data_IF_233307676825
#
_entry.id   IF_233307676825
#
_cell.length_a   1.000
_cell.length_b   1.000
_cell.length_c   1.000
_cell.angle_alpha   90.00
_cell.angle_beta   90.00
_cell.angle_gamma   90.00
#
_symmetry.space_group_name_H-M   'P 1'
#
loop_
_entity.id
_entity.type
_entity.pdbx_description
1 polymer ?
#
# COMPACT_ATOMS: atom_id res chain seq x y z
N UNK A 1 1.60 24.78 -1.82
CA UNK A 1 0.22 23.60 -2.55
C UNK A 1 0.97 22.65 -3.49
N UNK A 2 0.95 21.55 -3.00
CA UNK A 2 1.09 20.35 -3.32
C UNK A 2 0.59 19.65 -4.37
N UNK A 3 1.08 19.41 -6.03
CA UNK A 3 0.64 18.90 -6.71
C UNK A 3 0.55 17.19 -7.43
N UNK A 4 1.36 16.69 -6.24
CA UNK A 4 1.77 15.58 -7.01
C UNK A 4 2.20 14.75 -5.59
N UNK A 5 1.79 15.05 -4.34
CA UNK A 5 1.86 14.55 -2.50
C UNK A 5 0.72 14.03 -2.44
N UNK A 6 0.63 12.43 -1.90
CA UNK A 6 -0.70 12.14 -1.86
C UNK A 6 -0.75 11.38 -0.55
N UNK A 7 0.31 10.80 0.12
CA UNK A 7 0.38 10.45 1.56
C UNK A 7 -0.44 11.07 2.29
N UNK A 8 -1.14 10.15 3.09
CA UNK A 8 -2.19 10.03 3.70
C UNK A 8 -1.91 10.85 4.98
N UNK A 9 -0.57 10.97 5.85
CA UNK A 9 -0.02 11.68 6.59
C UNK A 9 -0.10 13.57 6.78
N UNK A 10 -0.26 13.84 5.43
CA UNK A 10 -0.02 15.08 4.97
C UNK A 10 -1.61 16.18 5.19
N UNK A 11 -2.47 15.07 5.44
CA UNK A 11 -3.92 15.52 5.79
C UNK A 11 -4.05 15.79 7.57
N UNK A 12 -2.69 15.51 7.98
CA UNK A 12 -2.90 16.27 9.57
C UNK A 12 -2.96 17.48 9.76
N UNK A 13 -4.09 18.12 9.86
CA UNK A 13 -4.01 19.76 10.22
C UNK A 13 -3.19 19.67 11.27
N UNK A 14 -2.99 19.26 12.58
CA UNK A 14 -2.29 19.68 13.75
C UNK A 14 -0.48 19.65 13.30
N UNK A 15 -0.29 18.83 12.56
CA UNK A 15 1.01 18.57 12.12
C UNK A 15 1.40 19.98 11.06
N UNK A 16 0.31 19.69 9.60
CA UNK A 16 1.07 20.43 8.59
C UNK A 16 -0.58 21.67 8.53
N UNK A 17 -0.47 22.73 9.84
CA UNK A 17 -1.47 23.53 9.62
C UNK A 17 -1.43 23.97 8.31
N UNK A 18 -0.27 24.38 7.26
CA UNK A 18 -0.33 25.40 5.92
C UNK A 18 -0.59 24.44 4.76
N UNK A 19 -0.13 23.18 5.35
CA UNK A 19 -0.29 22.30 3.54
C UNK A 19 -1.85 22.65 3.09
N UNK A 20 -1.36 22.57 1.58
CA UNK A 20 -2.84 22.07 0.99
C UNK A 20 -2.05 21.65 -0.51
N UNK A 21 -3.03 21.10 -0.84
CA UNK A 21 -2.56 20.08 -2.01
C UNK A 21 -3.49 19.75 -2.83
N UNK A 22 -3.76 20.13 -4.21
CA UNK A 22 -4.97 19.92 -5.58
C UNK A 22 -4.92 17.87 -5.93
N UNK A 23 -4.25 17.28 -5.26
CA UNK A 23 -4.73 16.01 -5.18
C UNK A 23 -5.14 15.20 -4.18
N UNK A 24 -6.06 14.55 -4.19
CA UNK A 24 -6.58 13.63 -3.40
C UNK A 24 -5.55 12.89 -2.51
N UNK A 25 -5.80 12.52 -1.04
CA UNK A 25 -5.53 11.53 -0.38
C UNK A 25 -4.84 10.02 -1.19
N UNK A 26 -3.74 9.31 -0.52
CA UNK A 26 -3.93 8.28 -0.74
C UNK A 26 -4.73 6.90 -0.07
N UNK A 27 -5.61 7.66 0.87
CA UNK A 27 -6.50 6.87 1.63
C UNK A 27 -7.40 6.27 0.33
N UNK A 28 -7.89 6.81 -0.39
CA UNK A 28 -8.90 7.49 -1.66
C UNK A 28 -8.35 5.77 -2.45
N UNK A 29 -6.88 5.90 -2.45
CA UNK A 29 -6.39 4.92 -3.44
C UNK A 29 -6.36 3.73 -2.98
N UNK A 30 -6.02 3.76 -1.86
CA UNK A 30 -6.03 2.08 -1.34
C UNK A 30 -7.78 1.93 -0.88
N UNK A 31 -8.46 2.78 -1.23
CA UNK A 31 -9.77 2.43 -1.00
C UNK A 31 -10.29 1.48 -2.27
N UNK A 32 -9.71 2.55 -3.38
CA UNK A 32 -9.89 1.65 -4.56
C UNK A 32 -9.35 0.62 -4.47
N UNK A 33 -8.34 0.32 -4.51
CA UNK A 33 -7.48 -1.43 -4.53
C UNK A 33 -8.03 -2.09 -3.89
N UNK A 34 -8.83 -1.58 -2.33
CA UNK A 34 -9.73 -3.18 -1.97
C UNK A 34 -10.91 -2.78 -2.60
N UNK A 35 -11.59 -1.93 -2.99
CA UNK A 35 -12.37 -2.19 -4.14
C UNK A 35 -12.67 -3.35 -5.51
N UNK A 36 -11.43 -2.39 -5.74
CA UNK A 36 -10.59 -3.72 -7.02
C UNK A 36 -10.53 -4.96 -6.59
N UNK A 37 -9.96 -5.14 -5.41
CA UNK A 37 -10.04 -6.89 -4.97
C UNK A 37 -11.08 -7.59 -4.46
N UNK A 38 -11.83 -6.43 -3.94
CA UNK A 38 -13.34 -7.00 -3.80
C UNK A 38 -14.37 -7.72 -4.94
N UNK A 39 -14.49 -6.44 -5.98
CA UNK A 39 -14.78 -6.82 -7.45
C UNK A 39 -14.32 -8.42 -8.13
N UNK A 40 -13.07 -8.60 -7.92
CA UNK A 40 -12.64 -9.95 -8.08
C UNK A 40 -12.96 -11.17 -7.24
N UNK A 41 -13.21 -10.69 -5.72
CA UNK A 41 -13.59 -11.42 -5.13
C UNK A 41 -12.26 -12.09 -4.43
N UNK A 42 -10.76 -11.48 -4.50
CA UNK A 42 -10.13 -12.06 -3.83
C UNK A 42 -9.95 -11.98 -2.84
N UNK A 43 -10.44 -12.48 -1.73
CA UNK A 43 -10.04 -12.85 0.08
C UNK A 43 -9.03 -13.05 0.61
N UNK A 44 -7.30 -13.34 -0.42
CA UNK A 44 -6.40 -13.68 0.11
C UNK A 44 -5.23 -12.92 -1.18
N UNK A 45 -4.64 -11.97 -0.01
CA UNK A 45 -3.83 -11.48 -1.08
C UNK A 45 -2.24 -10.83 -0.46
N UNK A 46 -1.19 -10.88 -1.41
CA UNK A 46 -0.12 -10.51 -0.74
C UNK A 46 -0.20 -8.70 -0.82
N UNK A 47 0.93 -8.15 0.06
CA UNK A 47 1.19 -6.58 -0.18
C UNK A 47 2.76 -6.46 -0.14
N UNK A 48 3.32 -5.88 -0.86
CA UNK A 48 4.84 -4.87 -1.01
C UNK A 48 4.41 -3.24 -1.00
N UNK A 49 5.60 -3.27 0.03
CA UNK A 49 5.07 -1.64 -0.35
C UNK A 49 6.97 -0.50 -0.70
N UNK A 50 7.18 0.54 -0.84
CA UNK A 50 8.03 0.99 -0.40
C UNK A 50 8.77 1.45 0.99
N UNK A 51 9.48 1.23 1.31
CA UNK A 51 9.88 1.06 2.58
C UNK A 51 10.46 2.81 3.38
N UNK A 52 9.44 3.55 3.14
CA UNK A 52 9.59 4.97 3.13
C UNK A 52 8.19 5.57 3.22
N UNK A 53 8.33 6.61 4.08
CA UNK A 53 6.78 6.82 4.88
C UNK A 53 5.54 7.22 3.93
N UNK A 54 5.95 7.08 2.45
CA UNK A 54 4.56 7.49 1.52
C UNK A 54 4.10 5.84 1.06
N UNK A 55 4.90 4.93 0.69
CA UNK A 55 4.71 3.49 1.03
C UNK A 55 4.34 2.82 2.40
N UNK A 56 4.38 3.30 3.19
CA UNK A 56 4.23 2.63 5.03
C UNK A 56 2.61 3.40 5.05
N UNK A 57 2.36 4.68 4.65
CA UNK A 57 1.26 5.36 5.00
C UNK A 57 0.52 5.00 3.93
N UNK A 58 0.64 4.45 2.62
CA UNK A 58 -0.45 4.12 1.44
C UNK A 58 -0.89 2.67 2.40
N UNK A 59 0.39 1.54 2.37
CA UNK A 59 -0.31 0.46 2.85
C UNK A 59 -0.72 -0.01 4.23
N UNK A 60 -0.51 0.92 5.05
CA UNK A 60 -1.37 1.11 6.33
C UNK A 60 -2.79 1.11 6.29
N UNK A 61 -2.96 1.97 4.97
CA UNK A 61 -4.31 2.65 4.63
C UNK A 61 -5.29 1.54 3.96
N UNK A 62 -4.41 0.90 3.13
CA UNK A 62 -4.97 -0.09 2.45
C UNK A 62 -5.18 -1.65 3.16
N UNK A 63 -4.38 -1.95 4.23
CA UNK A 63 -4.30 -2.95 5.26
C UNK A 63 -5.98 -2.99 5.97
N UNK A 64 -6.09 -1.69 6.56
CA UNK A 64 -7.37 -1.25 7.51
C UNK A 64 -8.90 -1.28 6.79
N UNK A 65 -8.47 -1.34 5.68
CA UNK A 65 -9.60 -1.26 4.77
C UNK A 65 -9.95 -2.66 4.12
N UNK A 66 -8.99 -3.16 4.20
CA UNK A 66 -9.08 -4.49 3.83
C UNK A 66 -9.72 -5.69 4.67
N UNK A 67 -9.04 -5.56 6.15
CA UNK A 67 -9.83 -5.63 7.20
C UNK A 67 -11.10 -6.19 6.87
N UNK A 68 -11.50 -4.44 6.87
CA UNK A 68 -13.17 -4.11 6.99
C UNK A 68 -13.73 -5.14 6.05
N UNK A 69 -13.12 -5.11 4.67
CA UNK A 69 -13.51 -5.99 3.51
C UNK A 69 -13.71 -7.20 3.82
N UNK A 70 -13.03 -7.99 4.93
CA UNK A 70 -13.37 -9.35 5.01
C UNK A 70 -12.02 -9.93 3.97
N UNK A 71 -10.79 -9.07 3.92
CA UNK A 71 -9.52 -9.35 2.81
C UNK A 71 -8.61 -9.86 3.83
N UNK A 72 -7.92 -10.91 4.05
CA UNK A 72 -6.58 -11.33 4.27
C UNK A 72 -5.47 -11.26 3.80
N UNK A 73 -4.46 -10.39 4.59
CA UNK A 73 -3.28 -10.40 3.80
C UNK A 73 -2.32 -11.71 4.39
N UNK A 74 -2.02 -12.23 3.23
CA UNK A 74 -0.93 -13.51 3.58
C UNK A 74 0.35 -12.74 3.64
N UNK A 75 1.22 -12.34 3.40
CA UNK A 75 2.35 -11.56 3.27
C UNK A 75 2.72 -10.40 3.18
N UNK A 76 3.16 -9.32 3.90
CA UNK A 76 3.56 -8.01 3.39
C UNK A 76 4.99 -7.93 3.67
N UNK A 77 5.94 -7.18 2.75
CA UNK A 77 7.07 -7.07 2.52
C UNK A 77 7.63 -6.00 2.35
N UNK A 78 8.49 -4.74 2.43
CA UNK A 78 8.81 -3.74 2.06
C UNK A 78 9.85 -3.48 1.96
N UNK A 79 10.26 -2.81 0.61
CA UNK A 79 11.81 -2.43 -0.04
C UNK A 79 12.08 -1.29 -0.30
N UNK A 80 13.36 -0.89 0.29
CA UNK A 80 13.66 0.50 0.15
C UNK A 80 13.96 0.84 -1.73
N UNK A 81 13.52 2.06 -2.32
CA UNK A 81 13.90 2.04 -3.19
C UNK A 81 15.22 2.25 -3.97
N UNK A 82 16.24 2.39 -3.26
CA UNK A 82 17.42 2.72 -3.68
C UNK A 82 18.16 0.44 -3.11
N UNK A 83 17.09 0.10 -3.12
CA UNK A 83 17.96 -1.59 -2.65
C UNK A 83 18.83 -1.87 -3.87
N UNK A 84 19.56 -3.24 -3.48
CA UNK A 84 20.12 -3.61 -4.17
C UNK A 84 19.22 -5.19 -5.00
N UNK A 85 19.41 -5.31 -6.50
CA UNK A 85 18.61 -6.58 -6.85
C UNK A 85 18.33 -7.53 -6.38
N UNK A 86 19.43 -8.44 -5.93
CA UNK A 86 19.11 -9.21 -4.65
C UNK A 86 18.12 -9.01 -3.48
N UNK A 87 17.95 -7.87 -3.17
CA UNK A 87 16.54 -7.68 -2.45
C UNK A 87 15.31 -7.96 -3.07
N UNK A 88 14.94 -7.49 -4.20
CA UNK A 88 13.73 -7.41 -4.83
C UNK A 88 13.69 -8.90 -5.02
N UNK A 89 14.81 -9.79 -5.41
CA UNK A 89 15.11 -11.01 -5.89
C UNK A 89 14.16 -12.06 -4.68
N UNK A 90 14.66 -11.39 -3.82
CA UNK A 90 14.39 -12.32 -1.96
C UNK A 90 12.77 -11.64 -1.93
N UNK A 91 12.54 -10.65 -2.16
CA UNK A 91 11.15 -10.36 -1.84
C UNK A 91 10.05 -11.25 -2.61
N UNK A 92 10.77 -11.53 -4.00
CA UNK A 92 10.24 -12.02 -5.34
C UNK A 92 9.81 -13.46 -4.84
N UNK A 93 10.76 -14.25 -4.07
CA UNK A 93 11.12 -15.04 -3.13
C UNK A 93 9.91 -15.89 -2.09
N UNK A 94 9.99 -14.68 -1.43
CA UNK A 94 9.23 -14.85 0.12
C UNK A 94 7.54 -14.49 -0.69
N UNK A 95 7.06 -14.02 -1.41
CA UNK A 95 5.79 -14.27 -2.43
C UNK A 95 5.68 -14.97 -3.23
N UNK A 96 6.61 -15.82 -3.99
CA UNK A 96 6.21 -17.16 -4.82
C UNK A 96 6.13 -18.63 -3.61
N UNK A 97 6.30 -17.91 -1.83
CA UNK A 97 6.49 -19.36 -0.98
C UNK A 97 4.70 -19.74 -0.68
N UNK A 98 4.14 -18.50 -1.19
CA UNK A 98 2.59 -18.82 -0.66
C UNK A 98 1.80 -18.64 -2.18
N UNK A 99 1.32 -20.52 -2.41
CA UNK A 99 0.81 -20.42 -3.92
C UNK A 99 -0.62 -20.30 -3.78
N UNK A 100 -1.51 -19.53 -2.63
CA UNK A 100 -2.67 -19.42 -2.33
C UNK A 100 -2.74 -17.94 -2.87
N UNK A 101 -1.83 -16.98 -2.49
CA UNK A 101 -1.99 -15.85 -2.42
C UNK A 101 -1.33 -15.00 -3.59
N UNK A 102 -1.87 -15.58 -4.77
CA UNK A 102 -1.48 -15.16 -6.32
C UNK A 102 -1.52 -13.68 -6.76
N UNK A 103 -2.49 -12.71 -6.19
CA UNK A 103 -2.53 -11.03 -5.88
C UNK A 103 -1.82 -10.47 -5.30
N UNK A 104 -0.57 -9.37 -5.50
CA UNK A 104 0.02 -8.71 -5.04
C UNK A 104 -0.64 -7.57 -4.73
N UNK A 105 -0.98 -7.03 -3.91
CA UNK A 105 -0.85 -5.79 -3.62
C UNK A 105 0.09 -4.45 -3.68
N UNK A 106 0.79 -3.68 -4.69
CA UNK A 106 1.43 -2.91 -4.62
C UNK A 106 1.53 -1.43 -3.86
N UNK A 107 2.61 -1.37 -3.28
CA UNK A 107 2.14 0.34 -2.94
C UNK A 107 3.49 0.97 -2.81
N UNK A 108 4.19 0.74 -4.02
CA UNK A 108 5.30 1.07 -4.54
C UNK A 108 5.75 3.18 -4.66
#
# INVERSE_FOLDING_TARGET
VGYSTTSKDLSDKSRFNYFLRVVPSDYYQAQVMVDIVRHYNWTYVSAVNTDENYGQSGIQAFRELAERANICIAKEDSVLSNAEDEVFDSVVRKLDQDQNARVVVCFC
#
